data_IF_244643634859
#
_entry.id   IF_244643634859
#
_cell.length_a   1.000
_cell.length_b   1.000
_cell.length_c   1.000
_cell.angle_alpha   90.00
_cell.angle_beta   90.00
_cell.angle_gamma   90.00
#
_symmetry.space_group_name_H-M   'P 1'
#
loop_
_entity.id
_entity.type
_entity.pdbx_description
1 polymer ?
#
# COMPACT_ATOMS: atom_id res chain seq x y z
N UNK A 1 1.26 -6.87 65.16
CA UNK A 1 0.87 -5.93 64.13
C UNK A 1 -0.80 -5.87 64.10
N UNK A 2 -1.04 -4.47 64.08
CA UNK A 2 -2.48 -4.52 64.36
C UNK A 2 -3.29 -4.49 63.03
N UNK A 3 -4.78 -5.69 62.62
CA UNK A 3 -5.88 -5.25 61.62
C UNK A 3 -5.97 -4.18 60.68
N UNK A 4 -5.27 -3.21 61.60
CA UNK A 4 -5.42 -2.06 60.52
C UNK A 4 -3.74 -1.80 59.63
N UNK A 5 -2.99 -2.24 59.97
CA UNK A 5 -1.86 -2.27 59.12
C UNK A 5 -2.06 -3.54 57.82
N UNK A 6 -2.76 -4.69 58.58
CA UNK A 6 -2.80 -5.36 57.19
C UNK A 6 -3.56 -5.05 55.89
N UNK A 7 -4.82 -4.23 56.75
CA UNK A 7 -5.82 -3.67 55.67
C UNK A 7 -4.98 -2.65 54.97
N UNK A 8 -4.49 -1.87 55.39
CA UNK A 8 -3.76 -0.99 54.88
C UNK A 8 -2.82 -1.36 53.45
N UNK A 9 -1.93 -2.25 53.69
CA UNK A 9 -1.15 -3.01 52.78
C UNK A 9 -1.76 -3.84 51.82
N UNK A 10 -3.03 -4.81 51.78
CA UNK A 10 -4.16 -5.57 50.88
C UNK A 10 -4.35 -4.03 50.07
N UNK A 11 -4.99 -2.95 50.78
CA UNK A 11 -5.76 -2.08 50.19
C UNK A 11 -4.29 -1.18 48.79
N UNK A 12 -2.85 -1.68 49.29
CA UNK A 12 -2.11 -0.33 48.60
C UNK A 12 -1.88 -1.99 47.47
N UNK A 13 -1.75 -2.70 48.26
CA UNK A 13 -2.14 -4.11 47.00
C UNK A 13 -2.76 -3.84 46.26
N UNK A 14 -3.59 -3.92 46.04
CA UNK A 14 -4.78 -4.24 45.10
C UNK A 14 -4.62 -2.50 44.61
N UNK A 15 -4.56 -1.46 44.59
CA UNK A 15 -4.38 -0.10 44.07
C UNK A 15 -3.02 -0.33 42.87
N UNK A 16 -2.07 -1.29 43.85
CA UNK A 16 -0.90 -1.45 42.39
C UNK A 16 -1.11 -2.51 41.14
N UNK A 17 -1.77 -3.62 41.86
CA UNK A 17 -2.89 -4.25 40.87
C UNK A 17 -3.40 -3.70 39.64
N UNK A 18 -4.19 -2.98 40.20
CA UNK A 18 -5.03 -2.20 39.22
C UNK A 18 -4.88 -1.58 38.36
N UNK A 19 -3.85 -1.05 38.72
CA UNK A 19 -2.76 0.41 37.86
C UNK A 19 -1.52 0.16 36.95
N UNK A 20 -1.57 -1.24 37.48
CA UNK A 20 -0.55 -2.40 36.82
C UNK A 20 -1.36 -3.35 35.38
N UNK A 21 -2.49 -3.25 35.14
CA UNK A 21 -3.33 -4.34 34.77
C UNK A 21 -3.92 -3.03 33.83
N UNK A 22 -4.59 -1.59 34.04
CA UNK A 22 -4.77 -0.46 33.53
C UNK A 22 -4.27 0.25 32.27
N UNK A 23 -2.62 -0.40 32.79
CA UNK A 23 -1.23 -0.06 31.89
C UNK A 23 -1.20 -1.26 30.70
N UNK A 24 -1.62 -1.91 30.94
CA UNK A 24 -1.21 -3.48 30.31
C UNK A 24 -2.58 -3.30 29.01
N UNK A 25 -3.73 -2.70 29.30
CA UNK A 25 -5.03 -3.05 28.87
C UNK A 25 -4.71 -1.73 28.30
N UNK A 26 -4.22 -0.60 28.22
CA UNK A 26 -3.71 0.75 27.60
C UNK A 26 -2.97 0.49 26.46
N UNK A 27 -1.63 -0.24 26.92
CA UNK A 27 -0.46 -0.94 25.94
C UNK A 27 -1.10 -1.74 25.00
N UNK A 28 -1.83 -2.53 25.37
CA UNK A 28 -2.51 -3.81 24.26
C UNK A 28 -3.95 -2.83 23.24
N UNK A 29 -4.40 -1.92 23.78
CA UNK A 29 -4.90 -1.21 23.28
C UNK A 29 -4.36 0.05 22.20
N UNK A 30 -3.27 0.47 22.15
CA UNK A 30 -2.58 0.90 21.34
C UNK A 30 -1.30 0.05 20.66
N UNK A 31 -1.57 -1.22 20.88
CA UNK A 31 -0.93 -2.73 19.98
C UNK A 31 -2.21 -2.95 19.33
N UNK A 32 -3.37 -3.07 19.39
CA UNK A 32 -4.64 -3.32 18.56
C UNK A 32 -5.40 -2.70 17.83
N UNK A 33 -4.84 -0.97 17.56
CA UNK A 33 -5.45 -0.42 15.88
C UNK A 33 -5.10 -0.63 14.88
N UNK A 34 -5.62 -1.69 14.46
CA UNK A 34 -5.24 -2.65 13.29
C UNK A 34 -5.04 -1.34 12.32
N UNK A 35 -3.50 -1.85 11.73
CA UNK A 35 -3.15 -0.73 10.48
C UNK A 35 -3.89 -1.08 9.16
N UNK A 36 -4.40 -0.25 8.44
CA UNK A 36 -5.13 -1.22 7.38
C UNK A 36 -4.33 -0.58 5.74
N UNK A 37 -5.10 -0.86 4.60
CA UNK A 37 -5.36 -0.29 3.65
C UNK A 37 -6.32 -0.34 2.82
N UNK A 38 -7.09 0.69 2.28
CA UNK A 38 -8.42 0.36 1.48
C UNK A 38 -8.48 0.87 0.48
N UNK A 39 -8.77 0.48 -0.72
CA UNK A 39 -9.32 0.92 -1.81
C UNK A 39 -9.88 2.61 -1.50
N UNK A 40 -9.29 3.52 -2.02
CA UNK A 40 -9.75 5.15 -1.96
C UNK A 40 -11.27 5.33 -2.97
N UNK A 41 -12.43 5.34 -2.24
CA UNK A 41 -13.61 5.15 -3.44
C UNK A 41 -13.73 7.39 -3.57
N UNK A 42 -13.59 8.06 -4.22
CA UNK A 42 -13.94 9.21 -4.91
C UNK A 42 -15.15 9.85 -4.59
N UNK A 43 -15.24 10.96 -3.72
CA UNK A 43 -16.47 10.99 -3.85
C UNK A 43 -16.76 12.31 -5.29
N UNK A 44 -18.21 12.47 -5.83
CA UNK A 44 -18.35 13.10 -6.91
C UNK A 44 -18.02 14.72 -7.22
N UNK A 45 -16.98 15.05 -5.73
CA UNK A 45 -16.63 16.32 -6.14
C UNK A 45 -15.11 15.75 -6.48
N UNK A 46 -14.09 15.11 -5.74
CA UNK A 46 -12.89 14.73 -6.32
C UNK A 46 -13.33 14.07 -7.67
N UNK A 47 -13.90 13.33 -7.88
CA UNK A 47 -13.97 13.25 -9.32
C UNK A 47 -14.27 14.26 -10.75
N UNK A 48 -15.15 15.03 -10.23
CA UNK A 48 -14.78 16.49 -11.29
C UNK A 48 -14.04 17.18 -11.03
N UNK A 49 -13.19 17.09 -9.43
CA UNK A 49 -11.58 17.68 -10.05
C UNK A 49 -10.33 16.93 -10.81
N UNK A 50 -10.67 15.45 -10.50
CA UNK A 50 -9.72 14.90 -11.20
C UNK A 50 -9.90 14.74 -13.02
N UNK A 51 -11.57 14.63 -13.43
CA UNK A 51 -11.73 14.97 -14.87
C UNK A 51 -11.21 16.36 -15.43
N UNK A 52 -11.02 17.13 -14.39
CA UNK A 52 -10.24 18.74 -14.70
C UNK A 52 -8.62 18.38 -15.78
N UNK A 53 -7.75 17.32 -15.08
CA UNK A 53 -6.94 16.79 -15.28
C UNK A 53 -6.67 15.83 -16.61
N UNK A 54 -5.77 15.98 -17.42
CA UNK A 54 -5.22 15.36 -18.47
C UNK A 54 -5.35 13.45 -18.37
N UNK A 55 -5.71 13.33 -16.94
CA UNK A 55 -5.46 11.67 -16.74
C UNK A 55 -6.66 11.44 -16.71
N UNK A 56 -7.14 10.05 -17.09
CA UNK A 56 -8.33 9.44 -17.06
C UNK A 56 -7.93 8.88 -15.59
N UNK A 57 -9.01 9.42 -14.40
CA UNK A 57 -8.46 8.75 -13.14
C UNK A 57 -9.55 7.67 -12.88
N UNK A 58 -10.14 7.15 -14.06
CA UNK A 58 -11.04 5.51 -13.70
C UNK A 58 -9.51 4.63 -14.00
N UNK A 59 -8.94 4.92 -15.05
CA UNK A 59 -8.25 3.70 -15.90
C UNK A 59 -6.33 4.36 -15.08
N UNK A 60 -5.80 5.34 -14.95
CA UNK A 60 -4.61 5.69 -14.39
C UNK A 60 -4.41 6.14 -13.15
N UNK A 61 -5.58 6.18 -11.94
CA UNK A 61 -5.18 6.41 -10.68
C UNK A 61 -5.83 5.56 -9.98
N UNK A 62 -5.04 4.93 -9.77
CA UNK A 62 -5.43 3.78 -8.25
C UNK A 62 -4.65 4.18 -6.25
N UNK A 63 -5.33 4.95 -6.33
CA UNK A 63 -5.35 5.21 -4.33
C UNK A 63 -5.72 4.52 -3.55
N UNK A 64 -5.54 4.63 -2.35
CA UNK A 64 -5.83 3.97 -1.14
C UNK A 64 -5.85 4.95 -0.12
N UNK A 65 -7.00 4.99 0.60
CA UNK A 65 -7.09 5.01 2.29
C UNK A 65 -5.85 4.19 3.33
N UNK A 66 -5.15 4.73 4.14
CA UNK A 66 -4.03 3.84 4.61
C UNK A 66 -4.37 4.61 6.07
N UNK A 67 -3.92 3.35 7.07
CA UNK A 67 -3.81 3.86 8.69
C UNK A 67 -2.50 3.00 8.50
N UNK A 68 -1.57 3.52 8.93
CA UNK A 68 -0.54 2.78 8.61
C UNK A 68 -0.33 2.33 9.75
N UNK A 69 0.67 1.37 10.19
CA UNK A 69 0.70 0.81 11.66
C UNK A 69 1.96 1.73 12.43
N UNK A 70 1.41 1.41 14.19
CA UNK A 70 1.80 2.25 14.93
C UNK A 70 3.38 2.23 15.08
N UNK A 71 4.17 3.13 14.70
CA UNK A 71 5.30 3.58 14.92
C UNK A 71 6.14 3.37 13.25
N UNK A 72 5.02 3.72 12.20
CA UNK A 72 5.63 3.71 10.93
C UNK A 72 6.24 5.09 10.86
N UNK A 73 7.20 5.08 10.09
CA UNK A 73 7.65 6.68 9.71
C UNK A 73 7.92 6.68 8.35
N UNK A 74 8.09 5.43 7.68
CA UNK A 74 8.12 5.22 6.12
C UNK A 74 7.62 4.27 5.17
N UNK A 75 6.92 4.41 4.32
CA UNK A 75 6.16 3.57 3.22
C UNK A 75 6.88 3.56 1.94
N UNK A 76 7.59 2.78 2.51
CA UNK A 76 8.82 2.38 1.24
C UNK A 76 8.14 1.33 -0.04
N UNK A 77 8.09 2.25 -1.01
CA UNK A 77 7.40 1.76 -2.28
C UNK A 77 8.95 1.25 -3.15
N UNK A 78 8.36 -0.08 -3.76
CA UNK A 78 9.36 -0.93 -4.69
C UNK A 78 8.66 -0.76 -5.51
N UNK A 79 8.80 -0.83 -7.02
CA UNK A 79 8.67 -0.96 -8.46
C UNK A 79 9.38 -2.00 -9.16
N UNK A 80 9.11 -3.32 -9.43
CA UNK A 80 9.44 -4.39 -10.00
C UNK A 80 9.12 -4.55 -11.57
N UNK A 81 9.71 -4.70 -12.62
CA UNK A 81 9.44 -4.67 -13.69
C UNK A 81 9.71 -6.34 -14.29
N UNK A 82 8.77 -7.02 -15.02
CA UNK A 82 8.76 -8.48 -15.02
C UNK A 82 8.68 -8.31 -16.26
N UNK A 83 9.39 -9.49 -16.74
CA UNK A 83 8.84 -9.43 -18.50
C UNK A 83 8.89 -11.43 -18.41
N UNK A 84 7.97 -12.06 -18.95
CA UNK A 84 7.34 -13.15 -19.29
C UNK A 84 7.85 -13.75 -18.23
N UNK A 85 7.27 -13.85 -17.08
CA UNK A 85 6.84 -14.19 -15.68
C UNK A 85 8.63 -13.74 -15.06
N UNK A 86 9.39 -13.37 -15.72
CA UNK A 86 10.78 -13.30 -14.83
C UNK A 86 11.35 -11.90 -14.57
N UNK A 87 11.58 -11.60 -13.19
CA UNK A 87 12.15 -10.10 -12.74
C UNK A 87 13.42 -10.05 -13.40
N UNK A 88 13.26 -8.32 -14.37
CA UNK A 88 14.04 -7.89 -14.96
C UNK A 88 14.93 -7.16 -14.07
N UNK A 89 14.55 -5.99 -13.38
CA UNK A 89 15.06 -4.61 -12.94
C UNK A 89 13.89 -4.39 -11.70
N UNK A 90 14.84 -3.90 -10.78
CA UNK A 90 14.34 -2.99 -9.68
C UNK A 90 14.41 -1.67 -10.45
N UNK A 91 12.91 -1.03 -10.87
CA UNK A 91 12.58 -0.11 -10.94
C UNK A 91 13.12 1.29 -10.35
N UNK A 92 12.07 0.97 -9.15
CA UNK A 92 12.35 1.95 -8.36
C UNK A 92 12.48 1.14 -6.58
N UNK A 93 13.00 2.03 -5.55
CA UNK A 93 12.97 1.81 -4.35
C UNK A 93 13.39 2.69 -3.80
N UNK A 94 12.02 3.66 -2.67
CA UNK A 94 12.19 4.59 -1.98
C UNK A 94 10.98 5.12 -0.99
N UNK A 95 11.20 5.68 0.03
CA UNK A 95 10.29 5.83 1.20
C UNK A 95 9.99 7.39 0.78
N UNK A 96 8.33 7.14 0.95
CA UNK A 96 7.72 7.94 1.33
C UNK A 96 7.19 8.57 2.70
N UNK A 97 7.29 9.37 2.98
CA UNK A 97 6.97 9.56 5.07
C UNK A 97 5.87 9.69 4.75
N UNK A 98 5.47 8.85 6.11
CA UNK A 98 4.36 8.73 6.43
C UNK A 98 4.09 9.30 7.84
N UNK A 99 3.30 10.77 7.55
CA UNK A 99 2.77 11.38 8.70
C UNK A 99 1.95 10.78 9.58
N UNK A 100 1.06 11.23 10.70
CA UNK A 100 0.53 10.64 11.57
C UNK A 100 -0.57 10.80 10.64
N UNK A 101 -0.93 11.68 10.05
CA UNK A 101 -2.16 11.53 8.82
C UNK A 101 -1.66 11.19 7.41
N UNK A 102 -1.51 10.01 7.69
CA UNK A 102 -1.04 8.92 6.36
C UNK A 102 -2.50 8.52 5.64
N UNK A 103 -3.20 9.20 5.24
CA UNK A 103 -4.84 8.84 4.87
C UNK A 103 -5.21 8.49 3.59
N UNK A 104 -4.03 8.96 2.90
CA UNK A 104 -4.22 8.84 1.09
C UNK A 104 -2.91 8.09 0.38
N UNK A 105 -2.31 7.16 -0.14
CA UNK A 105 -1.49 6.71 -1.15
C UNK A 105 -1.99 6.80 -2.38
N UNK A 106 -1.44 6.94 -3.13
CA UNK A 106 -2.14 7.15 -4.95
C UNK A 106 -0.61 6.35 -5.83
N UNK A 107 -0.60 5.95 -6.87
CA UNK A 107 -0.10 5.37 -7.86
C UNK A 107 -0.87 5.52 -9.00
N UNK A 108 -0.18 6.23 -9.62
CA UNK A 108 -0.85 6.90 -11.07
C UNK A 108 0.13 6.49 -11.89
N UNK A 109 -0.12 6.40 -13.13
CA UNK A 109 0.97 5.92 -14.86
C UNK A 109 0.52 6.73 -15.85
N UNK A 110 1.46 6.85 -16.60
CA UNK A 110 1.36 7.76 -17.80
C UNK A 110 2.16 7.02 -18.83
N UNK A 111 1.53 6.90 -19.77
CA UNK A 111 2.38 5.65 -21.27
C UNK A 111 2.61 7.59 -22.27
N UNK A 112 3.79 7.46 -22.89
CA UNK A 112 4.14 8.29 -23.42
C UNK A 112 4.89 7.20 -25.04
N UNK A 113 3.97 6.75 -25.84
CA UNK A 113 4.00 6.13 -27.24
C UNK A 113 5.32 6.51 -28.01
N UNK A 114 5.27 7.85 -27.91
CA UNK A 114 6.36 8.53 -29.31
C UNK A 114 7.66 8.40 -28.53
N UNK A 115 7.92 8.39 -27.03
CA UNK A 115 9.06 8.36 -26.69
C UNK A 115 9.51 7.16 -25.90
N UNK A 116 8.40 5.87 -25.77
CA UNK A 116 8.90 4.36 -25.51
C UNK A 116 8.55 4.66 -24.12
N UNK A 117 8.15 5.36 -23.01
CA UNK A 117 8.34 5.70 -21.73
C UNK A 117 7.17 5.33 -21.11
N UNK A 118 7.02 4.84 -20.02
CA UNK A 118 6.28 4.55 -18.85
C UNK A 118 6.32 5.24 -18.05
N UNK A 119 6.05 6.82 -17.22
CA UNK A 119 6.09 7.53 -16.03
C UNK A 119 4.99 6.96 -15.06
N UNK A 120 5.83 6.52 -13.93
CA UNK A 120 5.06 6.56 -12.90
C UNK A 120 5.07 7.24 -11.71
N UNK A 121 3.76 7.84 -11.07
CA UNK A 121 4.00 8.74 -9.81
C UNK A 121 3.34 8.22 -9.01
N UNK A 122 4.28 7.88 -7.99
CA UNK A 122 3.65 7.49 -6.41
C UNK A 122 4.01 8.35 -5.26
N UNK A 123 2.90 8.94 -4.86
CA UNK A 123 2.40 10.20 -3.33
C UNK A 123 1.42 8.95 -2.78
N UNK A 124 2.26 10.51 -1.40
CA UNK A 124 1.36 10.79 -0.60
C UNK A 124 1.28 12.15 -0.25
N UNK A 125 0.16 12.27 0.82
CA UNK A 125 -0.27 13.99 1.37
C UNK A 125 1.01 15.06 1.05
N UNK A 126 1.66 14.16 1.83
CA UNK A 126 3.24 15.31 1.56
C UNK A 126 4.50 14.95 0.46
N UNK A 127 4.52 13.97 -0.36
CA UNK A 127 5.74 13.81 -0.57
C UNK A 127 5.46 12.75 -1.88
N UNK A 128 6.12 12.64 -3.22
CA UNK A 128 5.77 12.48 -4.08
C UNK A 128 7.51 11.87 -4.63
N UNK A 129 6.98 10.49 -5.60
CA UNK A 129 8.13 10.05 -6.27
C UNK A 129 7.74 9.53 -7.65
N UNK A 130 8.48 10.09 -8.59
CA UNK A 130 8.17 10.32 -9.92
C UNK A 130 9.65 9.23 -10.50
N UNK A 131 8.61 8.05 -11.43
CA UNK A 131 9.67 6.89 -11.92
C UNK A 131 9.61 6.83 -13.52
N UNK A 132 10.56 6.90 -13.92
CA UNK A 132 10.19 6.64 -15.58
C UNK A 132 11.01 5.14 -15.65
N UNK A 133 10.66 4.32 -16.52
CA UNK A 133 10.97 3.64 -17.45
C UNK A 133 10.81 3.29 -18.82
N UNK A 134 11.75 2.36 -19.65
CA UNK A 134 11.41 2.43 -21.10
C UNK A 134 10.09 1.47 -20.68
N UNK A 135 9.09 1.48 -21.95
CA UNK A 135 8.19 0.75 -22.60
C UNK A 135 8.29 -0.19 -23.38
N UNK A 136 8.10 -1.34 -23.35
CA UNK A 136 8.27 -2.71 -23.78
C UNK A 136 8.15 -2.12 -25.28
N UNK A 137 8.61 -2.19 -26.42
CA UNK A 137 8.08 -2.04 -28.01
C UNK A 137 6.93 -3.01 -28.43
N UNK A 138 6.68 -3.61 -27.66
CA UNK A 138 5.67 -4.34 -28.39
C UNK A 138 4.37 -4.72 -27.05
N UNK A 139 4.40 -3.78 -26.57
CA UNK A 139 3.47 -3.72 -25.31
C UNK A 139 2.62 -2.61 -25.79
N UNK A 140 1.35 -3.11 -26.92
CA UNK A 140 0.59 -2.51 -27.57
C UNK A 140 -0.99 -2.21 -26.92
N UNK A 141 -1.53 -3.04 -25.80
CA UNK A 141 -2.17 -3.12 -24.90
C UNK A 141 -2.02 -2.99 -23.22
N UNK A 142 -3.09 -2.09 -22.48
CA UNK A 142 -2.14 -2.02 -21.02
C UNK A 142 -3.48 -2.33 -19.43
N UNK A 143 -3.40 -2.37 -19.08
CA UNK A 143 -4.62 -2.86 -18.04
C UNK A 143 -3.80 -2.07 -16.54
N UNK A 144 -4.30 -1.38 -15.66
CA UNK A 144 -4.28 -0.98 -14.08
C UNK A 144 -4.88 -1.54 -13.24
N UNK A 145 -4.45 -2.11 -12.25
CA UNK A 145 -5.22 -3.11 -11.25
C UNK A 145 -4.52 -2.48 -9.81
N UNK A 146 -5.70 -2.71 -8.83
CA UNK A 146 -4.61 -2.55 -7.55
C UNK A 146 -6.11 -3.59 -6.62
N UNK A 147 -5.69 -3.50 -5.68
CA UNK A 147 -6.76 -4.24 -4.50
C UNK A 147 -7.67 -3.55 -4.56
N UNK A 148 -9.17 -5.01 -4.60
CA UNK A 148 -10.81 -4.67 -4.62
C UNK A 148 -11.13 -4.64 -2.99
N UNK A 149 -10.31 -4.87 -2.18
CA UNK A 149 -10.83 -4.84 -0.81
C UNK A 149 -10.16 -4.46 -0.02
N UNK A 150 -10.29 -3.81 1.25
CA UNK A 150 -9.56 -3.76 2.70
C UNK A 150 -8.63 -4.72 2.99
N UNK A 151 -7.66 -4.74 3.45
CA UNK A 151 -6.53 -5.34 3.91
C UNK A 151 -5.65 -4.63 5.30
N UNK A 152 -5.42 -5.39 6.30
CA UNK A 152 -4.59 -5.50 7.01
C UNK A 152 -3.05 -5.50 7.08
N UNK A 153 -2.55 -4.31 7.11
CA UNK A 153 -0.94 -4.29 6.98
C UNK A 153 -0.23 -4.12 8.18
N UNK A 154 0.97 -4.24 8.33
CA UNK A 154 2.07 -4.87 9.48
C UNK A 154 3.28 -4.00 8.55
N UNK A 155 4.10 -3.96 9.78
CA UNK A 155 5.46 -3.32 9.84
C UNK A 155 6.46 -4.37 9.25
N UNK A 156 7.26 -3.58 8.29
CA UNK A 156 8.43 -4.85 7.34
C UNK A 156 7.88 -5.89 6.95
N UNK A 157 7.03 -6.44 6.05
CA UNK A 157 5.92 -6.76 5.37
C UNK A 157 6.24 -6.67 3.93
N UNK A 158 6.55 -6.45 2.89
CA UNK A 158 6.10 -6.07 1.56
C UNK A 158 4.56 -6.66 1.25
N UNK A 159 3.85 -5.34 0.77
CA UNK A 159 2.66 -6.29 0.08
C UNK A 159 2.59 -5.62 -1.16
N UNK A 160 1.83 -6.24 -2.34
CA UNK A 160 1.51 -5.70 -3.64
C UNK A 160 0.02 -4.55 -3.93
N UNK A 161 0.30 -3.61 -4.06
CA UNK A 161 -0.96 -2.70 -3.91
C UNK A 161 -0.75 -2.25 -5.28
N UNK A 162 -0.47 -2.59 -6.92
CA UNK A 162 -1.23 -2.54 -7.81
C UNK A 162 -0.40 -2.77 -8.81
N UNK A 163 -0.70 -3.01 -10.21
CA UNK A 163 0.07 -3.75 -11.00
C UNK A 163 -0.47 -3.15 -12.36
N UNK A 164 0.62 -2.31 -13.28
CA UNK A 164 0.21 -2.33 -14.94
C UNK A 164 0.78 -3.03 -15.55
N UNK A 165 -0.36 -3.96 -16.52
CA UNK A 165 0.27 -5.36 -17.33
C UNK A 165 0.28 -4.26 -18.35
N UNK A 166 0.97 -4.86 -19.20
CA UNK A 166 1.10 -4.86 -20.94
C UNK A 166 0.89 -6.25 -21.63
N UNK A 167 0.34 -6.05 -22.88
CA UNK A 167 0.05 -7.10 -23.75
C UNK A 167 0.62 -6.64 -25.13
N UNK A 168 1.06 -8.36 -25.50
CA UNK A 168 2.03 -8.45 -26.89
C UNK A 168 1.29 -8.80 -27.97
N UNK A 169 0.25 -9.01 -27.96
CA UNK A 169 -1.56 -8.82 -28.62
C UNK A 169 -1.57 -10.44 -28.38
N UNK A 170 -1.53 -11.17 -27.10
CA UNK A 170 -1.47 -12.37 -26.49
C UNK A 170 -3.11 -11.83 -26.08
N UNK A 171 -3.38 -10.56 -25.40
CA UNK A 171 -4.50 -10.50 -24.38
C UNK A 171 -3.97 -10.57 -23.44
N UNK A 172 -4.89 -9.36 -22.41
CA UNK A 172 -4.29 -9.24 -21.02
C UNK A 172 -5.25 -10.44 -20.04
N UNK A 173 -4.52 -10.63 -19.35
CA UNK A 173 -5.10 -11.53 -18.16
C UNK A 173 -5.01 -10.80 -16.80
N UNK A 174 -6.21 -9.85 -16.62
CA UNK A 174 -6.86 -9.57 -15.38
C UNK A 174 -7.03 -9.79 -14.23
N UNK A 175 -6.28 -10.30 -13.05
CA UNK A 175 -7.35 -10.46 -11.69
C UNK A 175 -6.88 -9.57 -10.96
N UNK A 176 -7.38 -9.66 -9.81
CA UNK A 176 -7.80 -8.89 -8.65
C UNK A 176 -6.35 -8.85 -8.23
N UNK A 177 -5.73 -7.62 -7.37
CA UNK A 177 -4.20 -8.36 -6.98
C UNK A 177 -4.91 -8.24 -5.44
N UNK A 178 -4.77 -9.73 -4.73
CA UNK A 178 -4.30 -10.38 -3.60
C UNK A 178 -3.18 -10.19 -2.79
N UNK A 179 -3.39 -9.97 -1.78
CA UNK A 179 -1.83 -9.57 -0.72
C UNK A 179 -1.49 -11.04 0.16
N UNK A 180 -2.75 -11.46 0.12
CA UNK A 180 -2.93 -12.71 0.78
C UNK A 180 -2.56 -14.01 0.46
N UNK A 181 -2.50 -13.70 -0.98
CA UNK A 181 -2.11 -15.08 -1.98
C UNK A 181 -1.18 -14.52 -2.95
N UNK A 182 0.36 -15.13 -2.25
CA UNK A 182 1.69 -15.21 -2.97
C UNK A 182 1.37 -16.09 -4.24
N UNK A 183 0.20 -17.32 -4.35
CA UNK A 183 0.40 -17.79 -5.87
C UNK A 183 -0.57 -16.80 -6.59
N UNK A 184 -1.52 -16.54 -6.29
CA UNK A 184 -2.29 -15.95 -6.98
C UNK A 184 -1.28 -14.34 -7.76
N UNK A 185 -0.60 -13.49 -7.21
CA UNK A 185 0.39 -12.89 -7.77
C UNK A 185 1.97 -13.11 -8.80
N UNK A 186 1.96 -14.74 -8.06
CA UNK A 186 3.18 -15.27 -8.98
C UNK A 186 2.39 -15.73 -10.31
N UNK A 187 0.87 -16.55 -10.46
CA UNK A 187 0.11 -16.43 -11.30
C UNK A 187 -0.15 -15.26 -12.47
N UNK A 188 -0.43 -13.74 -11.71
CA UNK A 188 -0.74 -12.84 -12.71
C UNK A 188 0.77 -12.21 -13.23
N UNK A 189 1.89 -12.53 -12.30
CA UNK A 189 3.24 -12.59 -13.42
C UNK A 189 3.70 -13.42 -14.46
N UNK A 190 3.43 -14.67 -14.24
CA UNK A 190 3.62 -15.08 -15.19
C UNK A 190 2.34 -15.50 -16.31
N UNK A 191 1.44 -15.02 -16.46
CA UNK A 191 0.75 -15.10 -17.49
C UNK A 191 0.39 -14.06 -17.90
N UNK A 192 1.01 -13.02 -18.13
CA UNK A 192 1.23 -11.46 -18.47
C UNK A 192 2.66 -11.45 -19.17
N UNK A 193 2.72 -10.69 -20.59
CA UNK A 193 3.83 -10.58 -20.40
C UNK A 193 4.70 -9.61 -20.24
N UNK A 194 3.51 -8.25 -19.75
CA UNK A 194 5.02 -7.43 -18.95
C UNK A 194 4.00 -6.85 -17.62
N UNK A 195 5.12 -7.03 -16.97
CA UNK A 195 4.21 -6.75 -15.44
C UNK A 195 4.81 -5.70 -15.16
N UNK A 196 4.34 -4.33 -14.23
CA UNK A 196 4.58 -3.56 -13.44
C UNK A 196 4.07 -3.96 -12.44
N UNK A 197 4.58 -5.04 -11.31
CA UNK A 197 4.37 -4.38 -9.87
C UNK A 197 4.29 -3.51 -9.02
N UNK A 198 3.89 -3.00 -7.87
CA UNK A 198 4.12 -2.02 -6.96
C UNK A 198 3.83 -2.20 -5.68
N UNK A 199 4.94 -2.72 -4.92
CA UNK A 199 4.86 -3.31 -3.49
C UNK A 199 5.06 -1.99 -2.27
N UNK A 200 4.35 -1.87 -0.91
CA UNK A 200 4.86 -1.00 -0.04
C UNK A 200 4.44 -2.12 0.67
N UNK A 201 5.65 -1.72 1.90
CA UNK A 201 6.41 -1.98 2.85
C UNK A 201 6.74 -0.87 3.76
N UNK A 202 5.78 -0.93 5.26
CA UNK A 202 5.57 -0.16 6.20
C UNK A 202 6.80 0.26 7.18
N UNK A 203 7.87 1.04 7.08
CA UNK A 203 9.13 0.85 7.98
C UNK A 203 8.69 2.01 9.24
#
# INVERSE_FOLDING_TARGET
MTKRLIALLSAIFIAVLVVFFMSQTSLASKLTASASMKPHHYSKHEEKMLAVTNLDYKSNIIAYDVKAPNGAKEAYVKATYYEKGKAKQSLFSGGLTVSKEFDMFAITYKIDDDTHKVMFNVGSNDTNLGIEAEKPKKMNGYSFTGLEKKQKVKMNKPYPVAALFGDDGSGIRVAPLSTDDEEAVKELISSNPYVYLFTVEFK
#
